data_IF_216336807885
#
_entry.id   IF_216336807885
#
_cell.length_a   1.000
_cell.length_b   1.000
_cell.length_c   1.000
_cell.angle_alpha   90.00
_cell.angle_beta   90.00
_cell.angle_gamma   90.00
#
_symmetry.space_group_name_H-M   'P 1'
#
loop_
_entity.id
_entity.type
_entity.pdbx_description
1 polymer ?
#
# COMPACT_ATOMS: atom_id res chain seq x y z
N UNK A 1 12.85 -0.27 38.81
CA UNK A 1 12.88 0.09 37.69
C UNK A 1 13.43 1.54 38.00
N UNK A 2 14.85 2.57 37.09
CA UNK A 2 15.01 3.60 37.05
C UNK A 2 14.13 4.70 36.40
N UNK A 3 13.79 5.69 37.35
CA UNK A 3 13.59 7.31 36.59
C UNK A 3 13.93 7.18 35.45
N UNK A 4 14.97 7.08 34.94
CA UNK A 4 16.21 6.73 33.91
C UNK A 4 15.57 5.96 32.70
N UNK A 5 15.38 5.05 32.96
CA UNK A 5 14.83 4.03 31.76
C UNK A 5 13.32 4.32 31.90
N UNK A 6 12.63 4.98 32.42
CA UNK A 6 11.23 5.22 32.00
C UNK A 6 11.73 6.25 31.38
N UNK A 7 12.17 7.14 31.24
CA UNK A 7 12.11 8.48 30.88
C UNK A 7 13.06 8.47 29.14
N UNK A 8 14.20 7.22 29.18
CA UNK A 8 14.94 6.62 27.94
C UNK A 8 13.62 6.05 26.64
N UNK A 9 12.92 5.06 27.68
CA UNK A 9 11.80 4.19 27.17
C UNK A 9 10.48 5.21 26.15
N UNK A 10 10.33 6.13 27.23
CA UNK A 10 9.46 7.45 26.69
C UNK A 10 10.35 8.33 25.48
N UNK A 11 11.35 8.75 25.66
CA UNK A 11 11.83 8.91 24.70
C UNK A 11 12.36 8.46 23.09
N UNK A 12 12.16 7.38 23.73
CA UNK A 12 12.39 6.20 22.13
C UNK A 12 11.20 6.24 21.54
N UNK A 13 9.84 6.42 22.24
CA UNK A 13 8.80 6.60 21.42
C UNK A 13 8.06 7.85 21.22
N UNK A 14 9.26 9.00 21.43
CA UNK A 14 8.66 10.39 20.97
C UNK A 14 9.48 10.21 18.88
N UNK A 15 8.24 10.37 18.47
CA UNK A 15 8.26 10.77 16.95
C UNK A 15 8.69 12.13 17.06
N UNK A 16 10.13 12.53 15.73
CA UNK A 16 10.29 13.53 16.16
C UNK A 16 10.59 13.63 14.16
N UNK A 17 10.83 15.16 14.20
CA UNK A 17 10.38 15.28 12.12
C UNK A 17 10.98 16.53 12.22
N UNK A 18 12.04 16.79 11.23
CA UNK A 18 12.24 18.25 10.48
C UNK A 18 11.51 18.70 9.61
N UNK A 19 11.16 19.36 9.22
CA UNK A 19 10.12 20.21 8.07
C UNK A 19 11.50 21.74 8.13
N UNK A 20 11.32 21.17 6.68
CA UNK A 20 11.80 22.78 5.82
C UNK A 20 11.27 23.04 4.64
N UNK A 21 11.07 24.61 4.49
CA UNK A 21 9.67 25.12 4.11
C UNK A 21 11.00 25.16 3.03
N UNK A 22 10.51 25.00 1.55
CA UNK A 22 11.25 25.68 -0.06
C UNK A 22 10.25 26.09 -0.83
N UNK A 23 10.66 26.82 -2.07
CA UNK A 23 10.43 27.59 -2.77
C UNK A 23 9.27 26.65 -4.03
N UNK A 24 8.49 26.62 -4.34
CA UNK A 24 8.20 25.86 -5.65
C UNK A 24 8.88 25.73 -6.78
N UNK A 25 9.56 25.90 -7.06
CA UNK A 25 10.77 26.20 -8.17
C UNK A 25 11.97 25.49 -8.00
N UNK A 26 12.58 24.02 -8.12
CA UNK A 26 14.00 23.82 -7.30
C UNK A 26 14.23 23.42 -8.66
N UNK A 27 15.42 23.62 -8.19
CA UNK A 27 16.60 23.19 -9.01
C UNK A 27 17.39 22.19 -8.50
N UNK A 28 18.14 20.98 -9.21
CA UNK A 28 18.73 20.01 -8.29
C UNK A 28 19.82 20.36 -6.75
N UNK A 29 20.31 21.49 -7.07
CA UNK A 29 21.40 21.93 -6.49
C UNK A 29 20.65 22.58 -4.61
N UNK A 30 19.09 22.42 -4.86
CA UNK A 30 18.55 22.17 -3.58
C UNK A 30 18.25 21.62 -2.62
N UNK A 31 18.08 20.14 -3.22
CA UNK A 31 18.24 18.95 -3.01
C UNK A 31 19.71 18.66 -2.01
N UNK A 32 20.44 18.79 -2.64
CA UNK A 32 21.90 19.04 -2.09
C UNK A 32 21.77 19.82 -0.59
N UNK A 33 21.93 20.90 -0.53
CA UNK A 33 21.29 21.92 0.60
C UNK A 33 20.46 21.68 1.77
N UNK A 34 19.17 20.72 1.68
CA UNK A 34 18.42 20.21 2.46
C UNK A 34 18.80 19.15 3.13
N UNK A 35 19.76 18.32 2.61
CA UNK A 35 20.56 17.23 2.75
C UNK A 35 21.68 17.37 3.84
N UNK A 36 22.23 18.45 3.76
CA UNK A 36 23.16 18.89 4.35
C UNK A 36 22.62 20.15 5.31
N UNK A 37 21.58 20.53 5.39
CA UNK A 37 21.08 21.68 6.63
C UNK A 37 20.76 20.26 7.54
N UNK A 38 20.03 18.86 6.99
CA UNK A 38 19.58 17.97 7.57
C UNK A 38 20.57 17.45 8.29
N UNK A 39 21.76 16.81 7.85
CA UNK A 39 22.77 16.40 8.60
C UNK A 39 23.47 17.64 9.54
N UNK A 40 23.65 18.95 9.60
CA UNK A 40 24.04 19.84 10.29
C UNK A 40 22.91 19.80 11.50
N UNK A 41 21.95 19.91 11.06
CA UNK A 41 20.47 20.12 12.57
C UNK A 41 20.70 18.46 13.07
N UNK A 42 20.83 17.13 12.55
CA UNK A 42 21.77 16.39 13.35
C UNK A 42 22.62 16.36 14.06
N UNK A 43 23.38 16.95 13.42
CA UNK A 43 24.95 17.12 14.68
C UNK A 43 24.41 18.12 15.64
N UNK A 44 23.82 18.74 15.38
CA UNK A 44 23.45 20.35 16.54
C UNK A 44 22.94 19.15 17.78
N UNK A 45 21.68 18.32 17.23
CA UNK A 45 20.49 17.98 18.27
C UNK A 45 22.02 16.84 19.14
N UNK A 46 22.74 16.22 18.21
CA UNK A 46 23.95 15.15 18.81
C UNK A 46 24.68 16.18 19.70
N UNK A 47 24.79 17.25 19.37
CA UNK A 47 26.01 18.00 20.09
C UNK A 47 25.29 18.46 21.64
N UNK A 48 23.48 18.93 21.52
CA UNK A 48 23.05 19.21 22.64
C UNK A 48 22.98 18.19 23.51
N UNK A 49 22.49 16.98 22.75
CA UNK A 49 22.06 15.70 23.61
C UNK A 49 23.52 15.22 24.71
N UNK A 50 24.49 15.77 24.48
CA UNK A 50 25.92 15.41 24.72
C UNK A 50 26.29 16.34 25.55
N UNK A 51 26.17 17.21 25.46
CA UNK A 51 26.02 18.51 26.88
C UNK A 51 25.36 18.04 27.63
N UNK A 52 24.07 17.86 27.74
CA UNK A 52 23.52 17.54 29.13
C UNK A 52 23.43 16.22 29.75
N UNK A 53 23.98 15.10 28.90
CA UNK A 53 24.41 13.83 29.38
C UNK A 53 25.86 13.93 30.12
N UNK A 54 26.85 14.83 29.26
CA UNK A 54 27.99 15.02 30.16
C UNK A 54 27.59 15.76 31.60
N UNK A 55 26.98 17.19 31.73
CA UNK A 55 26.20 17.82 32.71
C UNK A 55 25.76 16.72 33.49
N UNK A 56 24.49 16.19 33.25
CA UNK A 56 23.97 14.88 34.09
C UNK A 56 24.78 13.81 34.76
N UNK A 57 26.12 13.75 34.10
CA UNK A 57 27.43 12.41 34.56
C UNK A 57 28.55 13.08 35.65
N UNK A 58 28.42 14.46 35.71
CA UNK A 58 29.41 15.24 36.24
C UNK A 58 31.04 14.47 36.09
N UNK A 59 31.73 14.49 36.51
CA UNK A 59 32.89 14.84 36.44
C UNK A 59 33.62 13.09 35.98
N UNK A 60 32.65 12.27 36.19
CA UNK A 60 32.80 10.90 35.71
C UNK A 60 32.66 10.26 34.58
N UNK A 61 33.93 10.60 33.71
CA UNK A 61 33.62 10.28 31.98
C UNK A 61 33.51 8.86 32.00
N UNK A 62 32.47 8.07 31.58
CA UNK A 62 33.25 6.62 30.70
C UNK A 62 32.61 6.65 29.37
N UNK A 63 33.15 6.08 28.48
CA UNK A 63 33.02 5.77 27.11
C UNK A 63 31.68 5.28 26.99
N UNK A 64 30.45 5.66 26.45
CA UNK A 64 29.42 5.69 26.34
C UNK A 64 28.92 5.33 24.95
N UNK A 65 28.59 4.47 24.28
CA UNK A 65 27.95 4.50 22.98
C UNK A 65 27.02 5.23 23.08
N UNK A 66 26.50 6.28 22.38
CA UNK A 66 25.01 6.99 21.91
C UNK A 66 24.63 6.46 21.21
N UNK A 67 23.47 5.84 21.32
CA UNK A 67 22.66 5.66 19.72
C UNK A 67 22.14 7.21 19.48
N UNK A 68 21.79 7.04 18.29
CA UNK A 68 21.74 8.34 17.47
C UNK A 68 20.24 9.18 17.93
N UNK A 69 19.95 10.09 18.81
CA UNK A 69 19.40 10.84 19.44
C UNK A 69 19.35 12.20 18.36
N UNK A 70 17.85 11.54 17.50
CA UNK A 70 18.29 12.80 16.21
C UNK A 70 16.40 12.58 16.01
N UNK A 71 16.24 13.40 14.83
CA UNK A 71 15.22 12.64 13.85
C UNK A 71 15.19 11.72 13.37
N UNK A 72 13.80 11.29 13.37
CA UNK A 72 13.61 9.81 12.77
C UNK A 72 13.45 10.23 11.05
N UNK A 73 13.29 11.42 10.39
CA UNK A 73 12.61 11.59 9.72
C UNK A 73 12.92 13.24 9.08
N UNK A 74 13.14 13.47 8.00
CA UNK A 74 13.26 15.29 7.76
C UNK A 74 11.91 15.90 6.71
N UNK A 75 11.05 16.21 6.30
CA UNK A 75 10.30 16.56 5.32
C UNK A 75 10.81 18.09 4.43
N UNK A 76 10.94 18.32 3.37
CA UNK A 76 11.14 19.27 2.47
C UNK A 76 9.70 19.86 2.56
N UNK A 77 9.02 21.19 2.87
CA UNK A 77 7.67 21.56 2.82
C UNK A 77 7.48 23.13 1.30
N UNK A 78 6.72 22.77 0.86
CA UNK A 78 6.33 23.99 0.15
C UNK A 78 4.71 24.12 -0.75
N UNK A 79 4.34 25.67 -0.56
CA UNK A 79 2.82 25.93 -1.24
C UNK A 79 2.33 25.49 -2.66
N UNK A 80 1.33 24.85 -2.65
CA UNK A 80 0.07 24.74 -3.79
C UNK A 80 -0.15 25.38 -4.23
N UNK A 81 -0.61 25.81 -5.31
CA UNK A 81 -1.68 26.96 -5.62
C UNK A 81 -2.92 26.19 -6.47
N UNK A 82 -3.32 24.46 -6.46
CA UNK A 82 -3.99 24.22 -7.12
C UNK A 82 -5.56 24.73 -7.04
N UNK A 83 -5.89 24.99 -5.73
CA UNK A 83 -7.27 25.11 -4.82
C UNK A 83 -7.92 26.41 -5.76
N UNK A 84 -6.75 27.51 -5.95
CA UNK A 84 -6.77 28.53 -6.76
C UNK A 84 -8.12 29.13 -7.68
N UNK A 85 -8.14 27.74 -8.15
CA UNK A 85 -9.50 27.32 -9.98
C UNK A 85 -10.34 27.03 -9.49
N UNK A 86 -10.70 26.30 -7.38
CA UNK A 86 -11.63 25.70 -7.44
C UNK A 86 -12.32 25.60 -6.22
N UNK A 87 -13.14 27.03 -6.13
CA UNK A 87 -13.66 27.31 -5.07
C UNK A 87 -14.32 27.11 -3.60
N UNK A 88 -15.28 25.33 -4.26
CA UNK A 88 -14.98 24.62 -3.26
C UNK A 88 -13.85 24.36 -2.03
N UNK A 89 -12.66 24.06 -2.86
CA UNK A 89 -11.78 23.27 -2.24
C UNK A 89 -10.68 24.61 -1.20
N UNK A 90 -11.43 25.96 -0.98
CA UNK A 90 -10.82 27.15 -0.61
C UNK A 90 -10.13 26.65 0.94
N UNK A 91 -10.77 25.92 1.71
CA UNK A 91 -10.25 25.75 3.09
C UNK A 91 -8.93 24.56 3.24
N UNK A 92 -8.48 24.17 2.15
CA UNK A 92 -7.54 23.83 1.79
C UNK A 92 -6.36 24.12 1.56
N UNK A 93 -6.61 25.76 0.85
CA UNK A 93 -5.81 26.90 0.77
C UNK A 93 -4.44 26.95 1.71
N UNK A 94 -3.32 27.10 1.41
CA UNK A 94 -2.37 27.18 2.12
C UNK A 94 -1.66 26.07 2.81
N UNK A 95 -2.70 24.77 3.17
CA UNK A 95 -1.96 23.85 3.15
C UNK A 95 -0.72 22.99 2.76
N UNK A 96 0.22 22.74 3.55
CA UNK A 96 2.15 22.39 3.15
C UNK A 96 1.83 21.57 2.61
N UNK A 97 2.67 20.73 1.11
CA UNK A 97 2.64 19.68 0.29
C UNK A 97 4.25 19.54 0.51
N UNK A 98 4.21 18.00 1.21
CA UNK A 98 5.37 17.27 1.27
C UNK A 98 6.09 17.66 -0.46
N UNK A 99 7.27 17.90 -0.38
CA UNK A 99 8.27 17.95 -1.30
C UNK A 99 9.33 16.97 -1.73
N UNK A 100 9.88 16.98 -0.63
CA UNK A 100 10.90 15.68 -0.37
C UNK A 100 11.12 14.52 1.03
N UNK A 101 10.88 13.70 1.40
CA UNK A 101 11.35 13.07 2.53
C UNK A 101 12.55 12.16 2.67
N UNK A 102 13.07 12.50 4.17
CA UNK A 102 14.52 12.11 4.03
C UNK A 102 14.28 11.02 5.43
N UNK A 103 13.83 9.70 5.08
CA UNK A 103 13.79 8.53 6.02
C UNK A 103 15.35 8.06 6.83
N UNK A 104 15.59 8.47 8.18
CA UNK A 104 16.98 7.79 8.62
C UNK A 104 16.43 6.55 8.88
N UNK A 105 17.71 5.31 8.61
CA UNK A 105 17.65 4.16 8.78
C UNK A 105 17.93 3.97 10.38
N UNK A 106 17.06 2.99 11.17
CA UNK A 106 15.98 2.37 10.05
C UNK A 106 14.66 3.14 10.97
N UNK A 107 13.58 3.11 10.40
CA UNK A 107 12.30 4.12 10.88
C UNK A 107 11.45 3.54 11.23
N UNK A 108 11.51 3.58 12.28
CA UNK A 108 10.06 2.53 13.36
C UNK A 108 8.88 3.64 13.72
N UNK A 109 7.98 3.08 13.04
CA UNK A 109 6.90 4.12 14.16
C UNK A 109 5.69 3.00 14.67
N UNK A 110 5.83 3.82 15.75
CA UNK A 110 4.63 3.40 16.88
C UNK A 110 3.44 3.78 16.97
N UNK A 111 2.65 2.66 16.46
CA UNK A 111 0.88 3.24 16.24
C UNK A 111 0.31 2.87 17.30
N UNK A 112 -0.90 3.28 17.57
CA UNK A 112 -1.88 2.63 18.81
C UNK A 112 -2.58 1.39 18.08
N UNK A 113 -2.78 1.48 16.80
CA UNK A 113 -3.29 0.12 16.61
C UNK A 113 -2.88 -0.69 15.37
N UNK A 114 -3.58 -2.03 15.50
CA UNK A 114 -1.96 -3.19 14.49
C UNK A 114 -3.30 -3.70 13.57
N UNK A 115 -4.84 -3.02 13.69
CA UNK A 115 -5.43 -3.89 12.97
C UNK A 115 -6.61 -2.55 12.70
N UNK A 116 -7.47 -3.11 11.48
CA UNK A 116 -8.21 -1.71 11.14
C UNK A 116 -9.51 -2.43 11.34
N UNK A 117 -10.56 -2.02 11.70
CA UNK A 117 -12.28 -2.50 11.78
C UNK A 117 -13.02 -1.42 10.61
N UNK A 118 -14.19 -1.88 10.56
CA UNK A 118 -15.07 -1.45 9.30
C UNK A 118 -14.50 -1.30 7.73
N UNK A 119 -15.52 -0.90 6.99
CA UNK A 119 -15.97 -0.55 5.70
C UNK A 119 -16.09 1.03 5.19
N UNK A 120 -15.56 1.63 4.51
CA UNK A 120 -15.77 2.45 4.33
C UNK A 120 -16.97 3.05 3.03
N UNK A 121 -18.04 3.58 3.49
CA UNK A 121 -19.52 3.98 2.53
C UNK A 121 -19.21 5.39 1.62
N UNK A 122 -20.17 5.57 1.04
CA UNK A 122 -20.59 6.42 -0.19
C UNK A 122 -21.44 7.46 1.04
N UNK A 123 -21.00 8.93 0.75
CA UNK A 123 -22.19 9.68 1.31
C UNK A 123 -22.67 10.87 0.10
N UNK A 124 -23.62 11.01 0.18
CA UNK A 124 -24.19 12.22 -0.96
C UNK A 124 -23.78 13.88 -0.58
N UNK A 125 -22.90 13.47 0.66
CA UNK A 125 -23.25 15.38 1.34
C UNK A 125 -21.60 15.34 0.94
N UNK A 126 -21.04 16.49 0.27
CA UNK A 126 -19.99 17.15 0.76
C UNK A 126 -19.08 17.81 1.90
N UNK A 127 -19.54 17.24 2.91
CA UNK A 127 -18.39 17.59 3.85
C UNK A 127 -17.21 18.29 4.00
N UNK A 128 -16.67 18.14 3.30
CA UNK A 128 -15.00 18.49 3.23
C UNK A 128 -14.97 20.19 3.06
N UNK A 129 -16.18 20.71 2.70
CA UNK A 129 -16.28 22.32 2.16
C UNK A 129 -16.84 23.06 3.32
N UNK A 130 -16.86 22.19 4.74
CA UNK A 130 -17.36 22.89 5.68
C UNK A 130 -16.39 22.89 7.06
N UNK A 131 -15.10 22.32 6.48
CA UNK A 131 -14.16 22.02 7.59
C UNK A 131 -13.55 23.36 7.27
N UNK A 132 -12.59 23.66 8.47
CA UNK A 132 -11.64 23.86 8.56
C UNK A 132 -10.38 23.61 8.93
N UNK A 133 -9.22 23.62 8.51
CA UNK A 133 -7.65 22.92 8.68
C UNK A 133 -6.97 24.48 9.30
N UNK A 134 -6.26 24.29 10.43
CA UNK A 134 -4.83 25.07 10.63
C UNK A 134 -4.14 24.55 9.80
N UNK A 135 -3.51 25.72 9.29
CA UNK A 135 -1.95 25.29 8.13
C UNK A 135 -0.76 24.93 9.17
N UNK A 136 -1.06 24.98 10.39
CA UNK A 136 0.71 24.24 11.27
C UNK A 136 -0.15 23.10 11.37
N UNK A 137 -1.18 22.16 11.43
CA UNK A 137 -1.38 21.07 11.55
C UNK A 137 -1.59 20.07 10.80
N UNK A 138 -1.69 20.38 9.43
CA UNK A 138 -1.81 19.70 8.58
C UNK A 138 -0.72 19.87 7.28
N UNK A 139 -0.40 18.41 6.56
CA UNK A 139 0.25 18.25 5.36
C UNK A 139 -0.16 17.32 4.17
N UNK A 140 -0.01 17.49 2.82
CA UNK A 140 -0.25 16.89 2.04
C UNK A 140 0.68 15.94 1.27
N UNK A 141 0.71 15.09 1.02
CA UNK A 141 1.42 13.89 0.72
C UNK A 141 1.22 13.65 -0.88
N UNK A 142 1.13 14.47 -2.02
CA UNK A 142 1.40 14.30 -3.64
C UNK A 142 1.44 12.93 -3.69
N UNK A 143 0.60 11.78 -4.35
CA UNK A 143 1.02 10.51 -5.02
C UNK A 143 -0.01 10.20 -5.85
N UNK A 144 0.87 9.12 -6.59
CA UNK A 144 0.06 8.23 -7.98
C UNK A 144 -0.02 7.12 -7.37
N UNK A 145 -1.48 7.38 -7.50
CA UNK A 145 -1.64 5.85 -6.83
C UNK A 145 -2.73 5.23 -8.10
N UNK A 146 -2.15 4.41 -8.69
CA UNK A 146 -2.39 3.56 -10.24
C UNK A 146 -1.98 5.02 -11.28
N UNK A 147 -2.56 5.00 -12.26
CA UNK A 147 -2.95 6.28 -13.00
C UNK A 147 -3.54 7.55 -12.22
N UNK A 148 -3.78 7.67 -11.14
CA UNK A 148 -4.73 8.23 -10.32
C UNK A 148 -3.56 9.55 -9.42
N UNK A 149 -3.85 10.79 -9.39
CA UNK A 149 -2.87 11.60 -8.72
C UNK A 149 -4.41 11.92 -7.66
N UNK A 150 -3.32 11.45 -6.38
CA UNK A 150 -4.00 11.62 -5.06
C UNK A 150 -3.83 12.88 -4.00
N UNK A 151 -4.20 13.85 -3.86
CA UNK A 151 -3.57 14.87 -2.57
C UNK A 151 -4.01 14.31 -1.13
N UNK A 152 -3.18 13.68 -0.47
CA UNK A 152 -3.23 12.80 0.92
C UNK A 152 -2.64 13.64 1.99
N UNK A 153 -4.06 14.98 2.21
CA UNK A 153 -4.16 15.34 3.22
C UNK A 153 -4.02 14.63 4.95
N UNK A 154 -3.40 14.88 6.22
CA UNK A 154 -3.31 14.19 7.27
C UNK A 154 -2.87 15.33 8.53
N UNK A 155 -3.28 14.71 9.46
CA UNK A 155 -3.11 16.22 10.83
C UNK A 155 -1.78 15.20 11.24
N UNK A 156 -1.13 16.36 11.50
CA UNK A 156 0.15 16.07 12.12
C UNK A 156 1.16 14.96 13.06
N UNK A 157 -0.51 14.69 13.86
CA UNK A 157 -0.27 13.51 14.93
C UNK A 157 0.01 11.76 14.11
N UNK A 158 -0.29 12.19 12.67
CA UNK A 158 -0.47 10.85 12.14
C UNK A 158 0.88 10.80 10.95
N UNK A 159 2.08 12.10 11.38
CA UNK A 159 2.91 12.48 10.65
C UNK A 159 3.25 10.68 9.91
N UNK A 160 4.03 9.78 10.78
CA UNK A 160 4.45 8.32 10.32
C UNK A 160 4.08 7.95 9.40
N UNK A 161 2.46 8.14 9.65
CA UNK A 161 1.42 7.11 8.23
C UNK A 161 1.93 7.97 7.12
N UNK A 162 1.88 9.37 6.87
CA UNK A 162 2.00 10.19 6.05
C UNK A 162 3.71 10.00 5.20
N UNK A 163 4.67 9.44 6.28
CA UNK A 163 5.90 9.26 5.59
C UNK A 163 5.97 8.14 5.53
N UNK A 164 5.16 7.15 5.53
CA UNK A 164 4.84 5.31 5.56
C UNK A 164 4.82 5.71 4.04
N UNK A 165 3.83 6.17 3.41
CA UNK A 165 3.04 6.40 2.07
C UNK A 165 4.17 7.01 1.11
N UNK A 166 5.12 7.07 1.69
CA UNK A 166 6.28 7.48 0.28
C UNK A 166 7.51 6.05 0.08
N UNK A 167 7.29 5.17 0.86
CA UNK A 167 7.63 3.82 0.81
C UNK A 167 6.14 2.98 -0.20
N UNK A 168 5.34 3.14 -0.15
CA UNK A 168 4.43 3.20 -1.04
C UNK A 168 3.53 2.90 -2.45
N UNK A 169 3.24 4.28 -2.47
CA UNK A 169 2.99 4.98 -3.58
C UNK A 169 4.03 5.70 -3.67
N UNK A 170 3.75 6.36 -5.36
CA UNK A 170 4.83 6.80 -6.07
C UNK A 170 4.81 8.62 -5.55
N UNK A 171 5.53 8.94 -5.14
CA UNK A 171 5.62 10.53 -5.03
C UNK A 171 5.37 11.64 -6.16
N UNK A 172 4.70 12.11 -6.28
CA UNK A 172 5.28 13.26 -7.28
C UNK A 172 5.77 14.56 -6.81
N UNK A 173 6.19 15.14 -7.56
CA UNK A 173 7.00 16.57 -7.90
C UNK A 173 6.13 17.46 -8.21
N UNK A 174 6.56 18.43 -6.89
CA UNK A 174 5.78 19.65 -7.24
C UNK A 174 5.95 20.21 -8.74
N UNK A 175 6.98 19.98 -9.78
CA UNK A 175 6.56 20.74 -10.76
C UNK A 175 5.65 19.86 -11.97
N UNK A 176 6.10 19.01 -11.49
CA UNK A 176 4.82 17.87 -12.19
C UNK A 176 3.10 18.49 -11.62
N UNK A 177 2.80 18.81 -10.67
CA UNK A 177 1.46 19.06 -10.34
C UNK A 177 1.22 20.57 -9.40
N UNK A 178 2.11 21.52 -10.18
CA UNK A 178 1.63 23.07 -9.52
C UNK A 178 0.28 23.22 -10.26
N UNK A 179 -0.29 24.04 -9.44
CA UNK A 179 -1.88 24.04 -9.57
C UNK A 179 -2.72 23.33 -10.24
N UNK A 180 -2.34 21.95 -10.44
CA UNK A 180 -3.01 20.84 -11.13
C UNK A 180 -4.24 20.41 -10.65
N UNK A 181 -5.83 19.99 -10.17
CA UNK A 181 -6.60 19.59 -9.97
C UNK A 181 -6.07 17.65 -9.65
N UNK A 182 -6.25 17.61 -8.40
CA UNK A 182 -6.24 15.89 -7.75
C UNK A 182 -7.37 15.07 -8.58
N UNK A 183 -7.30 13.82 -9.02
CA UNK A 183 -8.38 12.82 -8.73
C UNK A 183 -9.10 12.34 -8.00
N UNK A 184 -8.32 12.44 -6.41
CA UNK A 184 -8.51 11.94 -5.45
C UNK A 184 -8.21 13.12 -4.28
N UNK A 185 -8.85 13.11 -3.14
CA UNK A 185 -8.67 14.03 -1.86
C UNK A 185 -8.71 12.95 -0.89
N UNK A 186 -7.61 12.86 0.03
CA UNK A 186 -7.91 12.02 1.68
C UNK A 186 -7.71 12.90 2.31
N UNK A 187 -8.47 13.11 3.81
CA UNK A 187 -8.40 13.80 4.71
C UNK A 187 -8.21 13.01 5.83
N UNK A 188 -7.06 12.52 6.22
CA UNK A 188 -6.65 11.63 7.85
C UNK A 188 -6.68 12.48 8.90
N UNK A 189 -7.80 11.91 9.86
CA UNK A 189 -6.97 12.73 10.90
C UNK A 189 -8.80 14.04 11.07
N UNK A 190 -9.06 14.32 9.56
CA UNK A 190 -10.37 14.81 10.03
C UNK A 190 -11.27 15.59 11.24
N UNK A 191 -11.74 16.31 11.03
CA UNK A 191 -12.71 17.08 12.32
C UNK A 191 -13.84 16.37 11.94
N UNK A 192 -14.34 15.24 11.78
CA UNK A 192 -15.79 14.89 11.26
C UNK A 192 -16.00 14.02 12.58
N UNK A 193 -17.43 13.45 13.16
CA UNK A 193 -18.09 12.48 13.77
C UNK A 193 -18.17 11.31 12.98
N UNK A 194 -18.23 10.24 13.60
CA UNK A 194 -18.83 8.70 13.33
C UNK A 194 -17.87 8.15 11.88
N UNK A 195 -18.11 7.51 11.24
CA UNK A 195 -16.96 6.70 10.44
C UNK A 195 -16.95 7.52 9.46
N UNK A 196 -15.54 6.71 9.14
CA UNK A 196 -15.24 6.85 7.86
C UNK A 196 -15.81 6.96 6.35
N UNK A 197 -16.03 7.92 5.42
CA UNK A 197 -17.01 7.79 4.27
C UNK A 197 -16.20 8.53 3.39
N UNK A 198 -16.73 8.71 1.71
CA UNK A 198 -15.87 9.10 1.07
C UNK A 198 -17.46 9.75 0.12
N UNK A 199 -16.89 11.14 -0.77
CA UNK A 199 -18.31 11.72 -1.79
C UNK A 199 -17.34 11.53 -2.58
N UNK A 200 -18.34 11.58 -3.93
CA UNK A 200 -17.98 11.52 -5.19
C UNK A 200 -18.67 13.29 -5.77
N UNK A 201 -17.93 13.94 -5.99
CA UNK A 201 -17.96 15.56 -6.16
C UNK A 201 -17.82 15.43 -8.31
N UNK A 202 -19.21 15.54 -8.72
CA UNK A 202 -19.37 14.85 -9.72
C UNK A 202 -18.92 16.34 -10.87
N UNK A 203 -19.10 17.46 -10.10
CA UNK A 203 -18.41 18.91 -11.03
C UNK A 203 -17.29 18.55 -11.40
N UNK A 204 -16.21 18.31 -10.66
CA UNK A 204 -14.99 18.64 -10.52
C UNK A 204 -14.69 17.02 -11.02
N UNK A 205 -15.22 15.91 -10.88
CA UNK A 205 -14.76 14.52 -11.03
C UNK A 205 -13.31 14.21 -10.14
N UNK A 206 -14.06 14.58 -8.66
CA UNK A 206 -12.86 14.17 -7.30
C UNK A 206 -13.42 13.20 -7.00
N UNK A 207 -12.49 12.37 -6.04
CA UNK A 207 -13.53 11.48 -4.89
C UNK A 207 -12.54 11.76 -3.47
N UNK A 208 -13.43 12.01 -2.49
CA UNK A 208 -12.77 13.12 -1.37
C UNK A 208 -12.96 12.10 -0.46
N UNK A 209 -12.25 11.44 0.53
CA UNK A 209 -12.43 10.47 1.50
C UNK A 209 -12.11 10.63 2.51
N UNK A 210 -12.78 11.11 3.78
CA UNK A 210 -12.69 11.67 5.09
C UNK A 210 -12.61 10.35 6.12
N UNK A 211 -11.40 10.53 7.13
CA UNK A 211 -11.21 9.78 8.28
C UNK A 211 -11.58 10.48 9.37
N UNK A 212 -12.08 10.45 10.47
CA UNK A 212 -12.16 10.83 11.56
C UNK A 212 -10.95 10.98 12.49
N UNK A 213 -10.47 11.95 13.49
CA UNK A 213 -9.69 12.12 14.10
C UNK A 213 -9.49 11.19 15.36
N UNK A 214 -8.97 10.74 15.76
CA UNK A 214 -9.26 9.43 16.39
C UNK A 214 -8.34 8.62 16.99
N UNK A 215 -8.54 7.72 17.60
CA UNK A 215 -7.24 6.37 17.83
C UNK A 215 -7.48 4.99 17.05
N UNK A 216 -9.01 4.81 16.64
CA UNK A 216 -9.33 3.97 16.28
C UNK A 216 -8.71 3.92 14.76
N UNK A 217 -8.38 4.86 13.78
CA UNK A 217 -7.85 5.01 12.65
C UNK A 217 -6.51 5.03 12.71
N UNK A 218 -5.65 5.29 13.70
CA UNK A 218 -4.24 5.28 13.93
C UNK A 218 -3.16 3.60 13.51
N UNK A 219 -3.71 3.44 12.32
CA UNK A 219 -2.95 2.51 12.18
C UNK A 219 -2.72 2.78 9.95
N UNK A 220 -1.44 2.56 9.72
CA UNK A 220 -1.33 2.68 8.72
C UNK A 220 -1.78 2.01 7.25
N UNK A 221 -2.75 0.62 7.76
CA UNK A 221 -3.28 -0.25 6.99
C UNK A 221 -4.50 0.16 6.60
N UNK A 222 -5.21 1.30 7.75
CA UNK A 222 -6.53 2.67 7.61
C UNK A 222 -6.29 3.23 6.75
N UNK A 223 -5.48 3.94 6.21
CA UNK A 223 -4.53 5.33 5.70
C UNK A 223 -4.43 4.91 4.02
N UNK A 224 -3.96 3.43 3.94
CA UNK A 224 -3.75 2.78 2.78
C UNK A 224 -5.07 2.26 2.17
N UNK A 225 -6.38 1.94 3.08
CA UNK A 225 -7.10 1.15 2.55
C UNK A 225 -8.10 1.96 1.93
N UNK A 226 -8.16 3.25 2.86
CA UNK A 226 -9.29 4.02 2.38
C UNK A 226 -8.50 4.74 1.21
N UNK A 227 -7.57 4.85 0.82
CA UNK A 227 -6.91 5.67 -0.54
C UNK A 227 -7.27 4.42 -1.59
N UNK A 228 -6.81 3.21 -1.40
CA UNK A 228 -7.38 2.20 -2.06
C UNK A 228 -9.01 2.26 -2.89
N UNK A 229 -9.58 2.29 -1.55
CA UNK A 229 -11.26 2.42 -2.06
C UNK A 229 -11.10 3.46 -2.97
N UNK A 230 -10.69 4.77 -2.95
CA UNK A 230 -11.43 5.98 -3.87
C UNK A 230 -10.90 5.41 -4.87
N UNK A 231 -9.12 4.86 -5.24
CA UNK A 231 -8.94 4.73 -6.73
C UNK A 231 -9.82 3.74 -6.98
N UNK A 232 -10.39 2.68 -6.47
CA UNK A 232 -11.05 1.35 -6.81
C UNK A 232 -12.08 1.65 -7.45
N UNK A 233 -12.97 2.50 -6.88
CA UNK A 233 -14.22 3.24 -6.90
C UNK A 233 -14.31 4.22 -8.29
N UNK A 234 -13.05 4.77 -8.22
CA UNK A 234 -13.22 5.74 -9.70
C UNK A 234 -12.51 4.93 -10.70
N UNK A 235 -11.79 3.73 -10.58
CA UNK A 235 -11.88 2.77 -12.00
C UNK A 235 -12.39 2.21 -12.14
N UNK A 236 -13.86 1.47 -10.82
CA UNK A 236 -14.99 1.40 -11.45
C UNK A 236 -16.18 1.80 -12.59
N UNK A 237 -16.42 3.03 -11.62
CA UNK A 237 -17.26 4.37 -12.52
C UNK A 237 -16.31 4.50 -14.05
N UNK A 238 -14.97 4.27 -14.17
CA UNK A 238 -14.35 4.28 -15.57
C UNK A 238 -14.33 3.04 -16.46
N UNK A 239 -14.85 2.42 -15.92
CA UNK A 239 -15.26 0.98 -16.63
C UNK A 239 -14.21 0.07 -16.07
N UNK A 240 -12.93 0.15 -15.57
CA UNK A 240 -12.43 -0.66 -15.03
C UNK A 240 -12.58 -1.75 -13.98
N UNK A 241 -12.01 -2.94 -14.00
CA UNK A 241 -11.67 -3.92 -12.72
C UNK A 241 -10.71 -3.87 -11.84
N UNK A 242 -11.11 -3.42 -10.75
CA UNK A 242 -10.43 -3.28 -9.92
C UNK A 242 -9.72 -4.92 -9.04
N UNK A 243 -8.49 -4.94 -9.11
CA UNK A 243 -8.36 -6.64 -8.68
C UNK A 243 -7.25 -6.46 -7.31
N UNK A 244 -8.29 -7.36 -6.40
CA UNK A 244 -7.19 -7.68 -4.84
C UNK A 244 -6.80 -8.75 -5.01
N UNK A 245 -5.31 -8.43 -5.37
CA UNK A 245 -4.82 -9.98 -5.56
C UNK A 245 -3.22 -9.83 -5.76
N UNK A 246 -2.40 -10.85 -6.01
CA UNK A 246 -0.78 -10.40 -6.82
C UNK A 246 -0.60 -10.70 -8.16
N UNK A 247 0.77 -10.09 -8.33
CA UNK A 247 0.84 -10.10 -10.30
C UNK A 247 1.86 -10.16 -10.24
N UNK A 248 2.22 -11.30 -11.03
CA UNK A 248 4.04 -11.19 -11.21
C UNK A 248 3.78 -11.26 -12.71
N UNK A 249 4.87 -10.24 -13.33
CA UNK A 249 5.70 -10.69 -14.62
C UNK A 249 6.68 -11.38 -14.75
N UNK A 250 6.89 -12.40 -14.94
CA UNK A 250 7.92 -13.80 -15.05
C UNK A 250 8.66 -14.05 -16.27
N UNK A 251 9.91 -13.86 -16.12
CA UNK A 251 10.88 -13.83 -17.35
C UNK A 251 11.49 -15.35 -16.98
N UNK A 252 11.20 -16.54 -17.99
CA UNK A 252 11.91 -17.66 -18.31
C UNK A 252 13.26 -17.57 -18.52
N UNK A 253 14.11 -18.99 -18.62
CA UNK A 253 15.33 -18.66 -19.26
C UNK A 253 15.15 -18.96 -20.56
N UNK A 254 14.11 -19.69 -21.49
CA UNK A 254 13.94 -19.87 -22.74
C UNK A 254 13.34 -18.16 -23.33
N UNK A 255 13.50 -17.38 -22.40
CA UNK A 255 13.31 -15.79 -22.79
C UNK A 255 11.49 -15.60 -22.56
N UNK A 256 10.67 -16.62 -22.60
CA UNK A 256 9.20 -16.36 -22.30
C UNK A 256 8.84 -15.57 -21.36
N UNK A 257 7.92 -14.35 -21.78
CA UNK A 257 7.56 -13.85 -20.42
C UNK A 257 6.10 -14.44 -20.35
N UNK A 258 5.80 -14.22 -19.31
CA UNK A 258 4.14 -14.78 -18.54
C UNK A 258 3.84 -13.84 -17.59
N UNK A 259 2.12 -12.86 -17.71
CA UNK A 259 2.35 -12.33 -16.40
C UNK A 259 1.52 -13.70 -15.60
N UNK A 260 0.79 -13.90 -14.38
CA UNK A 260 0.65 -14.57 -13.82
C UNK A 260 -0.46 -13.62 -12.18
N UNK A 261 -1.42 -13.63 -12.40
CA UNK A 261 -2.20 -13.14 -11.53
C UNK A 261 -3.02 -14.32 -10.48
N UNK A 262 -3.23 -13.47 -9.21
CA UNK A 262 -4.00 -14.43 -8.02
C UNK A 262 -4.28 -13.32 -7.65
N UNK A 263 -6.14 -13.78 -7.18
CA UNK A 263 -6.73 -12.89 -6.53
C UNK A 263 -7.29 -13.89 -5.10
N UNK A 264 -7.41 -12.90 -4.62
CA UNK A 264 -7.90 -13.49 -3.04
C UNK A 264 -7.72 -12.34 -2.14
N UNK A 265 -8.38 -12.76 -1.07
CA UNK A 265 -8.46 -11.81 0.10
C UNK A 265 -6.84 -11.78 0.94
N UNK A 266 -6.74 -11.17 2.05
CA UNK A 266 -5.59 -11.42 3.12
C UNK A 266 -5.75 -12.61 3.82
N UNK A 267 -4.51 -13.50 3.36
CA UNK A 267 -4.04 -14.70 3.87
C UNK A 267 -4.96 -15.86 3.24
N UNK A 268 -4.89 -15.85 1.64
CA UNK A 268 -4.99 -16.90 0.78
C UNK A 268 -4.20 -17.44 0.27
N UNK A 269 -3.51 -17.15 0.85
CA UNK A 269 -2.12 -17.62 -0.04
C UNK A 269 -1.29 -17.12 -1.29
N UNK A 270 -1.29 -16.33 -1.67
CA UNK A 270 -1.07 -15.41 -3.08
C UNK A 270 0.41 -15.34 -2.77
N UNK A 271 0.76 -14.97 -2.00
CA UNK A 271 2.21 -14.36 -1.90
C UNK A 271 3.53 -15.54 -1.31
N UNK A 272 2.60 -16.22 -0.90
CA UNK A 272 3.17 -18.01 -0.34
C UNK A 272 3.35 -18.39 -1.58
N UNK A 273 2.52 -18.64 -2.63
CA UNK A 273 2.26 -19.42 -3.26
C UNK A 273 3.57 -18.96 -4.41
N UNK A 274 3.24 -17.39 -4.72
CA UNK A 274 4.51 -17.00 -5.81
C UNK A 274 6.03 -16.86 -5.03
N UNK A 275 6.18 -16.92 -3.73
CA UNK A 275 7.38 -17.06 -3.71
C UNK A 275 7.57 -18.49 -3.46
N UNK A 276 7.15 -19.37 -3.04
CA UNK A 276 7.39 -20.81 -3.44
C UNK A 276 7.58 -20.99 -5.09
N UNK A 277 7.41 -20.46 -5.99
CA UNK A 277 7.37 -20.62 -7.12
C UNK A 277 8.23 -19.98 -7.68
N UNK A 278 9.52 -19.10 -6.81
CA UNK A 278 10.43 -18.70 -7.06
C UNK A 278 11.46 -19.56 -6.67
N UNK A 279 11.20 -20.75 -5.53
CA UNK A 279 12.13 -21.21 -5.39
C UNK A 279 12.08 -22.59 -5.93
N UNK A 280 10.75 -22.89 -6.43
CA UNK A 280 10.80 -24.01 -7.15
C UNK A 280 11.53 -23.75 -8.46
N UNK A 281 11.28 -23.10 -9.11
CA UNK A 281 11.64 -23.20 -10.31
C UNK A 281 13.04 -22.77 -10.48
N UNK A 282 13.62 -22.14 -9.24
CA UNK A 282 14.99 -22.11 -9.36
C UNK A 282 15.79 -21.25 -10.34
N UNK A 283 16.87 -21.58 -11.21
CA UNK A 283 17.30 -21.02 -12.02
C UNK A 283 16.75 -20.90 -13.01
N UNK A 284 15.50 -22.13 -13.68
CA UNK A 284 14.88 -21.51 -15.00
C UNK A 284 14.05 -20.61 -14.91
N UNK A 285 13.52 -19.14 -13.84
CA UNK A 285 12.81 -18.29 -13.75
C UNK A 285 14.11 -16.96 -14.06
N UNK A 286 14.54 -16.15 -14.64
CA UNK A 286 15.44 -14.86 -14.88
C UNK A 286 15.17 -14.14 -14.25
N UNK A 287 13.78 -13.60 -13.91
CA UNK A 287 13.09 -12.72 -13.60
C UNK A 287 11.60 -12.96 -12.92
N UNK A 288 11.62 -12.06 -11.72
CA UNK A 288 9.85 -12.18 -11.24
C UNK A 288 10.01 -10.33 -10.89
N UNK A 289 9.05 -9.80 -12.05
CA UNK A 289 9.05 -8.29 -11.47
C UNK A 289 7.53 -8.24 -11.00
N UNK A 290 6.80 -7.74 -10.14
CA UNK A 290 6.12 -7.42 -8.98
C UNK A 290 5.10 -6.21 -10.15
N UNK A 291 3.86 -6.73 -10.64
CA UNK A 291 3.45 -5.38 -11.20
C UNK A 291 2.24 -5.26 -9.81
N UNK A 292 1.62 -6.09 -9.06
CA UNK A 292 1.16 -5.52 -8.00
C UNK A 292 1.18 -6.75 -6.80
N UNK A 293 0.80 -6.25 -5.43
CA UNK A 293 1.19 -6.86 -4.49
C UNK A 293 -0.22 -7.21 -3.61
N UNK A 294 -1.03 -5.98 -3.86
CA UNK A 294 -2.23 -6.03 -3.15
C UNK A 294 -3.34 -5.50 -3.69
N UNK A 295 -3.36 -4.80 -4.68
CA UNK A 295 -3.93 -4.07 -5.80
C UNK A 295 -3.74 -3.65 -6.73
N UNK A 296 -4.06 -4.14 -8.13
CA UNK A 296 -3.78 -4.21 -9.06
C UNK A 296 -5.87 -3.43 -9.91
N UNK A 297 -5.14 -3.02 -11.26
CA UNK A 297 -6.45 -2.84 -12.02
C UNK A 297 -6.42 -3.56 -13.20
N UNK A 298 -7.54 -3.77 -13.62
CA UNK A 298 -7.24 -4.51 -15.22
C UNK A 298 -8.30 -3.40 -16.20
N UNK A 299 -7.69 -3.68 -17.16
CA UNK A 299 -7.98 -2.27 -18.62
C UNK A 299 -8.14 -3.54 -19.67
N UNK A 300 -9.36 -3.65 -20.55
CA UNK A 300 -9.81 -4.20 -21.71
C UNK A 300 -9.05 -3.16 -22.73
N UNK A 301 -7.74 -3.56 -23.66
CA UNK A 301 -6.84 -2.77 -24.69
C UNK A 301 -6.98 -3.94 -25.73
N UNK A 302 -7.13 -3.36 -26.80
CA UNK A 302 -7.22 -4.31 -28.56
C UNK A 302 -7.81 -5.59 -27.64
N UNK A 303 -8.96 -5.93 -27.31
CA UNK A 303 -9.33 -7.16 -26.74
C UNK A 303 -8.49 -8.41 -26.03
N UNK A 304 -7.82 -7.67 -25.39
CA UNK A 304 -6.94 -8.19 -24.06
C UNK A 304 -7.00 -7.63 -23.03
N UNK A 305 -6.98 -8.31 -21.90
CA UNK A 305 -7.10 -7.92 -20.39
C UNK A 305 -5.99 -7.59 -20.06
N UNK A 306 -5.57 -5.89 -19.97
CA UNK A 306 -4.31 -5.80 -19.67
C UNK A 306 -4.09 -5.23 -18.12
N UNK A 307 -3.02 -6.07 -16.84
CA UNK A 307 -3.00 -5.95 -15.50
C UNK A 307 -1.78 -4.47 -15.47
N UNK A 308 -2.68 -3.47 -14.65
CA UNK A 308 -1.66 -2.17 -13.63
C UNK A 308 -1.56 -2.61 -12.40
N UNK A 309 -0.51 -1.90 -12.03
CA UNK A 309 -0.57 -2.13 -10.73
C UNK A 309 -1.08 -0.83 -10.13
N UNK A 310 -1.64 -0.51 -8.56
CA UNK A 310 -2.07 1.00 -7.63
C UNK A 310 -0.77 1.11 -7.10
N UNK A 311 0.15 0.40 -6.81
CA UNK A 311 1.35 0.64 -5.27
C UNK A 311 2.61 0.35 -6.16
N UNK A 312 3.55 1.16 -5.51
CA UNK A 312 5.11 1.15 -6.05
C UNK A 312 6.10 0.22 -4.88
N UNK A 313 5.11 -0.05 -3.83
CA UNK A 313 5.27 -0.69 -2.47
C UNK A 313 4.46 -1.64 -2.11
N UNK A 314 5.11 -2.66 -1.06
CA UNK A 314 4.05 -3.89 -0.46
C UNK A 314 4.41 -3.57 1.29
N UNK A 315 2.66 -3.75 1.66
CA UNK A 315 2.83 -3.85 3.02
C UNK A 315 1.97 -4.96 3.61
N UNK A 316 3.03 -5.31 4.02
CA UNK A 316 3.52 -7.05 4.68
C UNK A 316 3.39 -7.03 6.34
N UNK A 317 3.40 -8.43 6.50
CA UNK A 317 3.40 -8.43 7.92
C UNK A 317 5.16 -9.30 8.03
N UNK A 318 5.33 -9.07 9.32
CA UNK A 318 7.10 -9.00 9.66
C UNK A 318 7.09 -10.69 9.97
N UNK A 319 5.76 -11.13 10.20
CA UNK A 319 6.06 -12.61 10.80
C UNK A 319 5.60 -13.51 8.91
N UNK A 320 5.45 -13.03 8.27
CA UNK A 320 5.17 -13.88 6.96
C UNK A 320 6.58 -12.86 6.25
N UNK A 321 7.57 -12.89 6.77
CA UNK A 321 8.93 -12.72 5.62
C UNK A 321 9.86 -13.38 5.61
N UNK A 322 9.71 -14.49 4.39
CA UNK A 322 10.95 -15.18 4.39
C UNK A 322 12.02 -14.94 3.62
N UNK A 323 12.75 -15.60 3.61
CA UNK A 323 14.29 -15.47 3.58
C UNK A 323 14.39 -15.15 1.84
N UNK A 324 14.38 -14.24 1.97
CA UNK A 324 14.39 -14.27 0.03
C UNK A 324 14.41 -12.79 -0.34
N UNK A 325 13.38 -12.48 -0.60
CA UNK A 325 12.54 -10.74 -1.54
C UNK A 325 12.79 -9.75 -0.49
N UNK A 326 12.38 -9.91 0.86
CA UNK A 326 12.50 -8.08 1.85
C UNK A 326 13.61 -8.22 2.54
N UNK A 327 14.50 -9.08 2.42
CA UNK A 327 15.74 -8.92 3.33
C UNK A 327 16.60 -7.92 2.01
N UNK A 328 16.52 -7.58 0.83
CA UNK A 328 17.29 -6.64 0.16
C UNK A 328 17.16 -5.17 0.06
N UNK A 329 15.63 -5.15 0.35
CA UNK A 329 15.24 -4.04 1.11
C UNK A 329 14.78 -3.20 2.03
N UNK A 330 15.47 -4.14 3.37
CA UNK A 330 14.89 -3.79 4.61
C UNK A 330 15.65 -2.63 4.95
N UNK A 331 16.92 -2.24 4.66
CA UNK A 331 17.36 -0.77 4.72
C UNK A 331 17.08 0.51 4.68
N UNK A 332 15.83 0.38 3.65
CA UNK A 332 14.72 1.09 3.23
C UNK A 332 13.58 1.20 3.98
N UNK A 333 13.47 0.18 4.56
CA UNK A 333 11.93 -0.24 5.45
C UNK A 333 11.55 0.78 6.22
N UNK A 334 10.07 1.01 6.30
CA UNK A 334 9.72 1.72 7.85
C UNK A 334 9.01 0.33 7.89
N UNK A 335 9.38 0.32 9.62
CA UNK A 335 8.80 -0.58 10.42
C UNK A 335 7.34 -0.32 11.60
N UNK A 336 6.32 -0.94 11.48
CA UNK A 336 5.00 -0.66 12.25
C UNK A 336 5.03 -1.44 13.15
N UNK A 337 5.23 -1.11 14.65
CA UNK A 337 5.18 -2.08 15.95
C UNK A 337 6.00 -3.05 15.66
N UNK A 338 6.88 -3.26 15.80
CA UNK A 338 7.84 -4.64 15.29
C UNK A 338 7.97 -5.51 16.90
N UNK A 339 7.59 -4.68 17.95
CA UNK A 339 7.58 -5.35 19.46
C UNK A 339 6.36 -5.95 19.26
N UNK A 340 5.32 -5.86 18.76
CA UNK A 340 3.77 -6.14 18.84
C UNK A 340 3.42 -7.41 17.85
N UNK A 341 2.28 -7.86 18.32
CA UNK A 341 1.74 -9.04 17.45
C UNK A 341 1.31 -8.25 16.21
N UNK A 342 1.00 -9.17 14.93
CA UNK A 342 0.65 -8.31 13.53
C UNK A 342 1.43 -7.36 13.02
N UNK A 343 2.91 -6.74 13.98
CA UNK A 343 3.87 -5.81 13.19
C UNK A 343 4.27 -5.77 12.05
N UNK A 344 4.10 -4.97 10.98
CA UNK A 344 3.85 -4.57 9.74
C UNK A 344 4.92 -3.78 9.13
N UNK A 345 5.35 -4.22 8.11
CA UNK A 345 6.68 -3.72 7.59
C UNK A 345 6.24 -2.60 5.57
N UNK A 346 6.80 -1.92 5.73
CA UNK A 346 6.39 -0.75 4.31
C UNK A 346 7.67 -0.63 3.71
N UNK A 347 7.71 -1.66 2.78
CA UNK A 347 8.99 -1.32 1.50
C UNK A 347 8.73 -0.92 0.23
N UNK A 348 9.63 -0.74 -0.43
CA UNK A 348 9.41 -0.63 -2.14
C UNK A 348 9.93 -1.94 -2.77
N UNK A 349 9.03 -2.08 -3.50
CA UNK A 349 8.89 -3.41 -4.72
C UNK A 349 9.06 -3.56 -6.00
N UNK A 350 8.72 -2.16 -6.58
CA UNK A 350 8.37 -1.88 -7.91
C UNK A 350 8.68 -0.58 -7.89
N UNK A 351 8.76 0.09 -9.08
CA UNK A 351 9.06 1.23 -9.93
C UNK A 351 7.80 1.79 -10.44
N UNK A 352 7.71 3.12 -10.46
CA UNK A 352 5.92 3.38 -10.89
C UNK A 352 5.77 3.32 -12.26
N UNK A 353 7.32 3.24 -13.23
CA UNK A 353 7.05 3.33 -14.96
C UNK A 353 6.81 1.38 -15.03
N UNK A 354 7.23 0.60 -13.82
CA UNK A 354 7.06 -0.54 -14.22
C UNK A 354 5.95 -0.97 -14.27
N UNK A 355 4.57 -0.66 -12.75
CA UNK A 355 3.79 -0.69 -12.68
C UNK A 355 2.59 -0.07 -13.37
N UNK A 356 2.76 0.94 -14.08
CA UNK A 356 2.04 1.40 -14.98
C UNK A 356 2.73 0.99 -16.71
N UNK A 357 3.52 0.11 -16.76
CA UNK A 357 3.86 -0.52 -18.15
C UNK A 357 2.67 -0.93 -18.89
N UNK A 358 1.40 -1.64 -18.30
CA UNK A 358 0.79 -2.63 -18.71
C UNK A 358 0.66 -3.66 -19.08
N UNK A 359 0.47 -5.14 -18.53
CA UNK A 359 0.87 -6.03 -19.09
C UNK A 359 -0.05 -7.00 -19.49
N UNK A 360 -0.24 -8.00 -20.49
CA UNK A 360 -0.98 -8.72 -20.90
C UNK A 360 -1.35 -10.14 -19.90
N UNK A 361 -1.94 -10.25 -19.27
CA UNK A 361 -2.53 -11.24 -18.36
C UNK A 361 -2.48 -12.58 -18.74
N UNK A 362 -1.66 -13.52 -19.11
CA UNK A 362 -1.67 -14.70 -19.27
C UNK A 362 -2.21 -15.82 -18.38
N UNK A 363 -2.76 -15.17 -16.97
CA UNK A 363 -3.43 -16.45 -16.14
C UNK A 363 -3.80 -16.06 -15.34
N UNK A 364 -5.05 -15.67 -15.23
CA UNK A 364 -5.94 -15.75 -13.37
C UNK A 364 -6.11 -17.20 -12.53
N UNK A 365 -5.63 -16.77 -11.48
CA UNK A 365 -6.25 -17.96 -10.67
C UNK A 365 -6.68 -17.23 -9.28
N UNK A 366 -7.69 -17.99 -8.51
CA UNK A 366 -8.36 -17.43 -7.37
C UNK A 366 -7.87 -18.18 -6.60
N UNK A 367 -7.23 -17.71 -5.16
CA UNK A 367 -6.41 -18.37 -3.87
C UNK A 367 -7.72 -18.96 -3.12
N UNK A 368 -7.62 -20.42 -3.19
CA UNK A 368 -8.32 -20.46 -1.39
C UNK A 368 -7.58 -21.19 -0.65
N UNK A 369 -7.49 -20.79 0.47
CA UNK A 369 -6.68 -21.43 1.61
C UNK A 369 -7.67 -22.45 2.07
N UNK A 370 -8.51 -23.11 2.37
CA UNK A 370 -9.24 -23.65 2.93
C UNK A 370 -9.47 -24.81 2.12
N UNK A 371 -9.97 -25.44 1.03
CA UNK A 371 -9.77 -26.32 -0.09
C UNK A 371 -9.45 -28.15 0.34
N UNK A 372 -9.52 -29.11 1.08
CA UNK A 372 -9.06 -30.07 1.55
C UNK A 372 -9.02 -31.11 0.44
N UNK A 373 -9.42 -30.80 -1.21
CA UNK A 373 -9.22 -32.04 -2.28
C UNK A 373 -8.14 -31.80 -2.52
N UNK A 374 -8.20 -33.33 -3.27
CA UNK A 374 -6.59 -33.55 -3.62
C UNK A 374 -6.01 -32.87 -4.98
N UNK A 375 -6.73 -32.31 -5.47
CA UNK A 375 -6.66 -31.33 -6.47
C UNK A 375 -5.84 -30.26 -6.31
N UNK A 376 -4.92 -29.88 -7.21
CA UNK A 376 -4.39 -28.34 -6.75
C UNK A 376 -4.75 -27.12 -7.33
N UNK A 377 -4.84 -27.72 -8.59
CA UNK A 377 -5.64 -26.95 -9.30
C UNK A 377 -7.25 -26.82 -10.17
N UNK A 378 -7.95 -26.20 -9.97
CA UNK A 378 -9.39 -26.44 -10.76
C UNK A 378 -9.14 -25.16 -11.90
N UNK A 379 -9.36 -25.96 -13.13
CA UNK A 379 -9.69 -25.03 -14.24
C UNK A 379 -11.27 -24.61 -14.91
N UNK A 380 -11.62 -23.77 -15.07
CA UNK A 380 -12.85 -23.33 -15.30
C UNK A 380 -13.40 -23.80 -17.04
N UNK A 381 -14.06 -24.30 -16.91
CA UNK A 381 -14.45 -24.54 -18.55
C UNK A 381 -15.78 -23.53 -19.05
N UNK A 382 -16.31 -22.56 -18.27
CA UNK A 382 -16.94 -21.62 -18.75
C UNK A 382 -16.87 -20.53 -17.92
N UNK A 383 -17.64 -19.53 -18.18
CA UNK A 383 -17.49 -17.71 -17.45
C UNK A 383 -18.21 -18.03 -16.01
N UNK A 384 -19.27 -18.65 -16.37
CA UNK A 384 -20.42 -18.67 -14.91
C UNK A 384 -19.77 -19.00 -14.13
N UNK A 385 -19.24 -20.29 -14.39
CA UNK A 385 -18.75 -20.80 -12.98
C UNK A 385 -17.30 -20.04 -12.46
N UNK A 386 -16.98 -19.48 -13.32
CA UNK A 386 -15.95 -18.57 -12.90
C UNK A 386 -16.19 -17.42 -12.03
N UNK A 387 -16.89 -16.63 -12.48
CA UNK A 387 -17.92 -15.76 -12.35
C UNK A 387 -18.00 -16.30 -10.64
N UNK A 388 -18.92 -17.13 -10.63
CA UNK A 388 -19.56 -17.14 -9.49
C UNK A 388 -18.55 -17.73 -8.15
N UNK A 389 -17.37 -18.25 -8.49
CA UNK A 389 -16.08 -18.79 -6.98
C UNK A 389 -15.52 -16.99 -6.97
N UNK A 390 -14.92 -16.35 -8.16
CA UNK A 390 -14.43 -15.23 -7.62
C UNK A 390 -15.16 -14.46 -7.15
N UNK A 391 -16.45 -14.05 -7.26
CA UNK A 391 -17.31 -13.22 -6.68
C UNK A 391 -17.80 -13.76 -4.96
N UNK A 392 -17.86 -15.23 -4.84
CA UNK A 392 -18.08 -14.94 -3.51
C UNK A 392 -17.01 -14.77 -2.82
N UNK A 393 -15.46 -14.99 -2.85
CA UNK A 393 -14.79 -14.37 -2.68
C UNK A 393 -14.24 -14.79 -1.04
N UNK A 394 -14.48 -16.37 -1.12
CA UNK A 394 -14.60 -17.16 -0.01
C UNK A 394 -12.97 -17.31 0.51
N UNK A 395 -12.66 -17.29 1.97
CA UNK A 395 -11.71 -17.76 2.09
C UNK A 395 -12.04 -18.30 3.52
N UNK A 396 -10.71 -19.07 4.72
CA UNK A 396 -10.89 -19.10 5.98
C UNK A 396 -10.04 -17.99 6.60
N UNK A 397 -10.60 -17.03 7.65
CA UNK A 397 -9.69 -15.75 7.94
C UNK A 397 -8.72 -16.15 8.99
N UNK A 398 -7.32 -15.74 8.15
CA UNK A 398 -6.09 -15.84 9.43
C UNK A 398 -5.45 -14.29 9.68
N UNK A 399 -5.59 -13.66 10.62
CA UNK A 399 -4.46 -13.48 11.73
C UNK A 399 -4.38 -11.63 11.21
N UNK A 400 -5.44 -11.42 10.25
CA UNK A 400 -4.74 -9.63 10.43
C UNK A 400 -6.53 -8.99 10.79
N UNK A 401 -7.43 -9.27 10.53
CA UNK A 401 -9.03 -9.16 10.64
C UNK A 401 -9.66 -9.61 12.32
N UNK A 402 -10.62 -9.34 12.33
CA UNK A 402 -11.15 -9.72 14.07
C UNK A 402 -12.01 -11.24 13.23
N UNK A 403 -11.82 -11.55 12.15
CA UNK A 403 -12.97 -12.35 11.17
C UNK A 403 -12.16 -13.70 11.67
N UNK A 404 -13.39 -15.06 12.21
CA UNK A 404 -13.05 -15.76 12.43
C UNK A 404 -14.12 -17.22 11.47
N UNK A 405 -13.43 -18.11 11.43
CA UNK A 405 -13.88 -19.30 9.99
C UNK A 405 -14.34 -18.76 8.65
N UNK A 406 -14.68 -19.33 8.13
CA UNK A 406 -14.95 -19.59 6.72
C UNK A 406 -15.88 -17.95 6.41
N UNK A 407 -14.85 -16.62 5.69
CA UNK A 407 -15.79 -15.52 5.46
C UNK A 407 -15.77 -15.27 3.66
N UNK A 408 -16.86 -14.56 3.84
CA UNK A 408 -16.99 -14.06 1.88
C UNK A 408 -16.57 -12.81 1.75
N UNK A 409 -15.97 -12.32 0.32
CA UNK A 409 -15.81 -10.77 1.00
C UNK A 409 -16.19 -10.79 -1.32
N UNK A 410 -17.22 -9.84 -1.45
CA UNK A 410 -17.95 -9.82 -2.55
C UNK A 410 -16.61 -9.32 -3.63
N UNK A 411 -16.08 -10.15 -4.39
CA UNK A 411 -14.55 -10.17 -5.31
C UNK A 411 -13.53 -10.32 -4.70
N UNK A 412 -13.60 -10.99 -3.20
CA UNK A 412 -12.52 -10.71 -2.53
C UNK A 412 -12.10 -9.20 -2.00
N UNK A 413 -12.80 -8.51 -2.35
CA UNK A 413 -12.05 -7.14 -2.67
C UNK A 413 -13.19 -6.19 -1.72
N UNK A 414 -13.08 -5.96 -0.56
CA UNK A 414 -13.71 -4.81 0.49
C UNK A 414 -13.74 -3.12 -0.06
N UNK A 415 -13.13 -3.49 -0.90
CA UNK A 415 -12.25 -1.84 -1.08
C UNK A 415 -13.08 -1.35 -2.76
N UNK A 416 -14.03 -1.22 -2.84
CA UNK A 416 -14.41 -0.22 -3.51
C UNK A 416 -15.73 -0.95 -4.45
N UNK A 417 -15.13 -2.34 -4.66
CA UNK A 417 -16.43 -3.83 -5.68
C UNK A 417 -17.19 -3.68 -4.82
N UNK A 418 -17.17 -4.21 -3.19
CA UNK A 418 -17.94 -4.73 -2.07
C UNK A 418 -19.38 -3.19 -2.25
N UNK A 419 -18.76 -2.17 -2.03
CA UNK A 419 -19.67 -1.12 -2.15
C UNK A 419 -20.44 -0.78 -3.37
N UNK A 420 -19.96 -1.00 -4.39
CA UNK A 420 -20.13 -0.91 -5.90
C UNK A 420 -20.85 -1.62 -6.97
N UNK A 421 -21.38 -3.40 -6.11
CA UNK A 421 -21.42 -4.71 -6.65
C UNK A 421 -22.46 -4.14 -8.19
N UNK A 422 -23.31 -3.42 -8.12
CA UNK A 422 -24.30 -3.09 -8.86
C UNK A 422 -23.51 -3.04 -10.43
N UNK A 423 -22.44 -1.96 -10.46
CA UNK A 423 -21.28 -1.46 -11.13
C UNK A 423 -20.51 -2.40 -11.79
N UNK A 424 -20.26 -3.27 -10.66
CA UNK A 424 -18.98 -4.12 -10.68
C UNK A 424 -19.49 -5.68 -11.66
N UNK A 425 -21.05 -5.71 -11.24
CA UNK A 425 -21.37 -6.97 -11.77
C UNK A 425 -21.08 -7.33 -13.81
N UNK A 426 -21.27 -6.40 -14.54
CA UNK A 426 -21.11 -6.07 -15.84
C UNK A 426 -19.72 -6.16 -16.11
N UNK A 427 -19.05 -5.37 -15.40
CA UNK A 427 -17.27 -5.85 -15.67
C UNK A 427 -16.95 -7.20 -15.37
N UNK A 428 -17.36 -8.01 -14.42
CA UNK A 428 -17.05 -9.11 -14.03
C UNK A 428 -16.98 -9.54 -15.46
N UNK A 429 -18.73 -9.65 -15.79
CA UNK A 429 -18.79 -10.39 -16.81
C UNK A 429 -18.26 -10.17 -18.39
N UNK A 430 -17.67 -8.61 -18.10
CA UNK A 430 -17.22 -7.97 -19.71
C UNK A 430 -15.68 -9.11 -19.31
N UNK A 431 -14.72 -8.52 -18.44
CA UNK A 431 -13.31 -8.91 -18.48
C UNK A 431 -13.43 -10.71 -18.20
N UNK A 432 -13.86 -11.37 -17.59
CA UNK A 432 -14.03 -12.94 -17.65
C UNK A 432 -14.27 -13.08 -19.09
N UNK A 433 -15.68 -12.90 -19.48
CA UNK A 433 -15.85 -13.28 -21.10
C UNK A 433 -14.56 -12.58 -22.13
N UNK A 434 -13.89 -11.89 -21.76
CA UNK A 434 -12.46 -11.58 -22.27
C UNK A 434 -11.26 -12.31 -22.58
N UNK A 435 -11.40 -13.17 -21.00
CA UNK A 435 -10.18 -13.56 -20.80
C UNK A 435 -10.75 -15.25 -21.62
N UNK A 436 -12.16 -15.73 -21.48
CA UNK A 436 -12.07 -17.24 -21.95
C UNK A 436 -11.90 -16.85 -23.52
N UNK A 437 -12.44 -15.56 -24.07
CA UNK A 437 -12.32 -15.51 -25.60
C UNK A 437 -10.82 -15.58 -25.78
N UNK A 438 -9.64 -15.22 -24.95
CA UNK A 438 -8.82 -15.37 -25.51
C UNK A 438 -7.88 -16.55 -24.83
N UNK A 439 -8.74 -17.28 -24.88
CA UNK A 439 -7.94 -18.54 -24.40
C UNK A 439 -6.83 -18.17 -23.26
N UNK A 440 -7.59 -17.40 -21.82
CA UNK A 440 -6.43 -17.79 -20.99
C UNK A 440 -7.06 -18.30 -19.85
N UNK A 441 -6.04 -19.28 -19.02
CA UNK A 441 -6.39 -19.98 -18.40
C UNK A 441 -7.11 -19.12 -17.21
N UNK A 442 -8.71 -20.07 -16.32
CA UNK A 442 -8.88 -18.87 -15.55
C UNK A 442 -9.33 -20.48 -14.63
N UNK A 443 -8.66 -20.26 -13.01
CA UNK A 443 -9.02 -21.29 -12.39
C UNK A 443 -9.26 -20.85 -10.76
N UNK A 444 -9.13 -22.29 -10.33
CA UNK A 444 -9.08 -21.61 -8.53
C UNK A 444 -7.55 -22.60 -8.41
N UNK A 445 -6.81 -21.93 -7.00
CA UNK A 445 -5.63 -23.10 -6.64
C UNK A 445 -6.14 -23.22 -5.08
N UNK A 446 -5.50 -23.84 -4.78
CA UNK A 446 -5.48 -24.76 -4.02
C UNK A 446 -4.47 -24.45 -2.96
N UNK A 447 -4.59 -23.30 -2.13
CA UNK A 447 -3.08 -23.13 -1.22
C UNK A 447 -2.93 -23.92 0.10
N UNK A 448 -4.12 -24.38 0.84
CA UNK A 448 -4.41 -24.40 1.59
C UNK A 448 -3.88 -24.14 3.09
N UNK A 449 -3.57 -22.97 2.57
CA UNK A 449 -2.81 -22.21 3.95
C UNK A 449 -3.32 -22.11 5.46
N UNK A 450 -4.64 -22.12 5.30
CA UNK A 450 -5.71 -22.26 6.65
C UNK A 450 -5.67 -24.12 6.76
N UNK A 451 -5.27 -24.86 6.70
CA UNK A 451 -5.27 -25.88 6.33
C UNK A 451 -4.30 -26.69 7.74
N UNK A 452 -4.84 -27.22 8.43
CA UNK A 452 -4.04 -27.75 9.53
C UNK A 452 -2.41 -28.59 8.83
N UNK A 453 -1.37 -28.75 9.30
CA UNK A 453 -0.35 -29.71 8.63
C UNK A 453 0.15 -29.43 7.35
N UNK A 454 -1.13 -28.69 6.47
CA UNK A 454 -0.77 -27.95 5.07
C UNK A 454 -0.02 -26.73 4.63
N UNK A 455 -0.23 -26.09 5.45
CA UNK A 455 -0.12 -24.93 5.39
C UNK A 455 1.60 -24.15 4.49
N UNK A 456 2.47 -25.16 4.51
CA UNK A 456 3.88 -25.09 3.45
C UNK A 456 3.73 -25.62 2.11
N UNK A 457 3.17 -26.95 2.50
CA UNK A 457 2.95 -28.08 1.08
C UNK A 457 2.04 -27.39 0.26
N UNK A 458 0.89 -26.76 0.50
CA UNK A 458 -0.43 -25.87 -0.20
C UNK A 458 0.51 -25.12 -1.12
N UNK A 459 1.15 -24.26 -0.83
CA UNK A 459 1.67 -23.12 -1.48
C UNK A 459 2.58 -23.74 -2.56
N UNK A 460 3.59 -24.92 -1.79
CA UNK A 460 4.67 -25.35 -2.78
C UNK A 460 4.29 -26.15 -3.42
N UNK A 461 3.04 -27.35 -3.50
CA UNK A 461 2.08 -27.74 -4.60
C UNK A 461 1.92 -26.65 -6.05
N UNK A 462 1.09 -25.57 -5.36
CA UNK A 462 0.25 -24.74 -6.38
C UNK A 462 1.60 -24.37 -7.07
N UNK A 463 2.59 -23.87 -6.64
CA UNK A 463 4.16 -23.40 -7.01
C UNK A 463 4.52 -24.48 -8.39
N UNK A 464 4.72 -25.60 -7.98
CA UNK A 464 5.00 -26.55 -9.18
C UNK A 464 3.98 -26.68 -10.13
N UNK A 465 2.94 -26.99 -10.11
CA UNK A 465 2.17 -26.59 -10.98
C UNK A 465 2.21 -25.50 -11.98
N UNK A 466 2.13 -23.92 -11.35
CA UNK A 466 2.09 -22.90 -12.16
C UNK A 466 3.58 -23.18 -13.00
N UNK A 467 4.74 -23.47 -12.26
CA UNK A 467 5.59 -23.74 -12.91
C UNK A 467 6.04 -24.87 -14.15
N UNK A 468 5.07 -25.37 -14.10
CA UNK A 468 4.96 -26.84 -14.49
C UNK A 468 3.88 -25.82 -16.40
N UNK A 469 3.21 -25.04 -16.00
CA UNK A 469 1.93 -24.14 -17.11
C UNK A 469 3.42 -23.53 -17.68
N UNK A 470 3.87 -22.57 -16.99
CA UNK A 470 4.80 -21.70 -17.62
C UNK A 470 5.86 -22.32 -18.13
N UNK A 471 6.22 -23.57 -18.04
CA UNK A 471 7.63 -23.76 -19.35
C UNK A 471 6.75 -25.09 -20.07
N UNK A 472 5.73 -25.34 -20.15
CA UNK A 472 4.62 -25.80 -21.33
C UNK A 472 4.90 -25.04 -22.40
N UNK A 473 5.49 -25.40 -23.51
CA UNK A 473 5.24 -25.10 -25.00
C UNK A 473 3.90 -24.94 -25.52
N UNK A 474 3.35 -23.72 -25.85
CA UNK A 474 2.09 -23.93 -26.57
C UNK A 474 2.55 -24.75 -27.89
N UNK A 475 1.89 -25.48 -27.65
CA UNK A 475 1.18 -26.87 -29.25
C UNK A 475 1.08 -25.39 -30.13
#
# INVERSE_FOLDING_TARGET
MCIRDSFYDYWRHLERYGLMRSEANRNSLESLSFIEANEEFNALILKVYRSISQKVQGTNFHIYRQLAAGINASLSICDNTWTKNYPLYQNLAGLPFIDSVLIKPTFISYTRRNTRTGTYYETDVNELASLNFDVNDWYCYPAHVGASLAYVYFHRDYMSHGIALSNLFEFVHMDEISGKKPDLIYIFGSPIEGKSRYYYDKENDIYIGLAPYGEEIDYFGYMKKMLLTLHNVKQIKHGFLPIHGACQNITLKNGKKKTVVLIGDSGAGKSESLEALRMVAGKNIVSMQTVFDDMGTFKIENGKVIAYGTETGAFVRLDDLENGYAYKEMDRAIFLNPDKVNSRIVLPVSTYPQIMKGYEVDMVFYANNYNTDKEVVHLFDNVEDAINCFKAGARVAKGTTSEKGLVTSYFANPFGPTQNQELCNPLLDEYFTCLFKTHKPVGEIHTRLAVPGLEHEGPHNVAKYLFKVLDQHEK
#
